data_IF_259409556179
#
_entry.id   IF_259409556179
#
_cell.length_a   1.000
_cell.length_b   1.000
_cell.length_c   1.000
_cell.angle_alpha   90.00
_cell.angle_beta   90.00
_cell.angle_gamma   90.00
#
_symmetry.space_group_name_H-M   'P 1'
#
loop_
_entity.id
_entity.type
_entity.pdbx_description
1 polymer ?
#
# COMPACT_ATOMS: atom_id res chain seq x y z
N UNK A 1 48.15 56.04 -34.00
CA UNK A 1 47.24 54.76 -33.48
C UNK A 1 46.31 55.04 -32.24
N UNK A 2 44.94 55.37 -32.21
CA UNK A 2 44.55 55.29 -30.83
C UNK A 2 43.78 54.12 -30.60
N UNK A 3 44.37 53.46 -29.49
CA UNK A 3 43.46 52.13 -29.61
C UNK A 3 42.21 52.77 -28.47
N UNK A 4 41.20 52.46 -29.25
CA UNK A 4 39.92 52.05 -28.32
C UNK A 4 39.98 51.09 -27.49
N UNK A 5 39.76 51.07 -26.18
CA UNK A 5 39.44 49.96 -24.72
C UNK A 5 38.23 49.77 -25.05
N UNK A 6 37.25 48.44 -24.67
CA UNK A 6 35.70 47.76 -24.74
C UNK A 6 35.54 47.93 -23.56
N UNK A 7 34.49 49.05 -23.62
CA UNK A 7 33.40 48.62 -22.68
C UNK A 7 32.88 47.46 -22.09
N UNK A 8 33.18 47.28 -20.88
CA UNK A 8 32.69 45.99 -19.81
C UNK A 8 31.42 46.00 -19.60
N UNK A 9 30.28 45.42 -20.48
CA UNK A 9 29.03 45.47 -19.47
C UNK A 9 28.56 44.71 -18.43
N UNK A 10 28.26 45.59 -17.47
CA UNK A 10 27.81 44.61 -15.68
C UNK A 10 27.26 42.92 -15.97
N UNK A 11 27.61 42.53 -15.57
CA UNK A 11 27.05 40.71 -15.25
C UNK A 11 25.35 41.05 -15.22
N UNK A 12 24.54 40.21 -15.66
CA UNK A 12 22.87 39.98 -16.17
C UNK A 12 22.73 39.31 -14.64
N UNK A 13 22.05 39.80 -13.55
CA UNK A 13 21.72 39.36 -12.38
C UNK A 13 20.70 38.38 -12.66
N UNK A 14 21.26 36.88 -12.92
CA UNK A 14 20.17 35.46 -13.05
C UNK A 14 19.30 35.52 -11.57
N UNK A 15 17.94 35.96 -12.11
CA UNK A 15 17.12 35.42 -11.03
C UNK A 15 17.05 34.48 -11.10
N UNK A 16 17.37 33.59 -9.74
CA UNK A 16 16.77 32.10 -9.69
C UNK A 16 15.49 32.15 -9.05
N UNK A 17 14.93 31.77 -10.11
CA UNK A 17 13.31 31.59 -9.79
C UNK A 17 13.34 30.49 -8.58
N UNK A 18 13.00 30.71 -7.39
CA UNK A 18 12.67 30.12 -6.36
C UNK A 18 11.74 28.80 -6.89
N UNK A 19 11.98 27.76 -6.74
CA UNK A 19 11.03 26.26 -7.46
C UNK A 19 10.57 26.24 -6.32
N UNK A 20 8.88 26.41 -6.21
CA UNK A 20 7.93 25.95 -4.97
C UNK A 20 8.22 24.74 -4.52
N UNK A 21 9.11 24.05 -4.51
CA UNK A 21 8.71 22.90 -4.44
C UNK A 21 8.23 22.46 -2.99
N UNK A 22 7.03 22.20 -3.07
CA UNK A 22 5.76 21.82 -2.35
C UNK A 22 6.43 20.66 -1.79
N UNK A 23 7.07 20.70 -0.41
CA UNK A 23 7.26 19.22 0.41
C UNK A 23 6.06 18.14 0.38
N UNK A 24 6.80 17.41 -0.19
CA UNK A 24 5.31 16.13 -0.04
C UNK A 24 4.39 16.20 0.66
N UNK A 25 3.38 16.46 1.48
CA UNK A 25 2.77 15.53 2.60
C UNK A 25 3.08 14.15 3.08
N UNK A 26 3.86 14.79 4.76
CA UNK A 26 4.05 13.39 4.97
C UNK A 26 3.14 12.55 5.12
N UNK A 27 3.77 10.95 3.81
CA UNK A 27 2.25 10.05 3.70
C UNK A 27 2.57 9.26 5.24
N UNK A 28 1.67 8.94 6.09
CA UNK A 28 1.57 8.19 6.99
C UNK A 28 2.06 7.22 6.45
N UNK A 29 2.61 6.33 6.59
CA UNK A 29 2.87 5.02 6.40
C UNK A 29 2.52 4.08 7.41
N UNK A 30 1.77 3.00 7.43
CA UNK A 30 1.58 2.27 8.48
C UNK A 30 2.48 1.21 8.62
N UNK A 31 3.14 1.30 9.81
CA UNK A 31 4.30 -0.10 9.58
C UNK A 31 4.18 -1.62 9.57
N UNK A 32 4.87 -2.09 9.13
CA UNK A 32 4.28 -3.54 8.74
C UNK A 32 3.86 -4.70 9.66
N UNK A 33 4.42 -4.40 10.82
CA UNK A 33 4.33 -5.00 12.44
C UNK A 33 2.21 -4.97 12.49
N UNK A 34 2.15 -3.56 12.61
CA UNK A 34 0.84 -3.15 12.66
C UNK A 34 -0.29 -3.98 11.60
N UNK A 35 0.37 -3.77 10.20
CA UNK A 35 -0.26 -4.07 9.24
C UNK A 35 -0.55 -6.39 9.53
N UNK A 36 0.81 -6.67 10.00
CA UNK A 36 0.71 -7.97 10.17
C UNK A 36 -0.21 -8.32 11.31
N UNK A 37 -0.60 -7.84 11.92
CA UNK A 37 -1.29 -7.77 13.64
C UNK A 37 -2.80 -7.75 13.17
N UNK A 38 -2.89 -6.86 12.20
CA UNK A 38 -4.78 -6.52 11.36
C UNK A 38 -4.81 -7.54 10.63
N UNK A 39 -4.29 -8.30 9.73
CA UNK A 39 -4.10 -9.84 8.73
C UNK A 39 -4.80 -9.96 9.76
N UNK A 40 -3.81 -10.89 10.75
CA UNK A 40 -3.96 -12.16 11.70
C UNK A 40 -5.63 -11.83 12.47
N UNK A 41 -5.66 -10.65 13.41
CA UNK A 41 -6.88 -10.61 13.55
C UNK A 41 -8.03 -10.70 12.90
N UNK A 42 -7.71 -9.92 11.80
CA UNK A 42 -9.12 -10.37 10.69
C UNK A 42 -9.20 -11.65 10.22
N UNK A 43 -8.38 -12.13 9.78
CA UNK A 43 -8.33 -13.64 9.77
C UNK A 43 -8.91 -14.70 10.79
N UNK A 44 -8.42 -14.68 11.57
CA UNK A 44 -8.95 -15.60 13.19
C UNK A 44 -10.24 -14.66 13.23
N UNK A 45 -10.87 -13.31 13.25
CA UNK A 45 -12.43 -12.79 13.77
C UNK A 45 -13.17 -13.95 12.36
N UNK A 46 -13.05 -13.58 11.22
CA UNK A 46 -13.12 -14.21 9.85
C UNK A 46 -13.91 -15.86 10.10
N UNK A 47 -12.64 -16.43 10.69
CA UNK A 47 -12.55 -17.99 11.08
C UNK A 47 -13.72 -18.32 12.29
N UNK A 48 -13.54 -17.51 13.67
CA UNK A 48 -14.65 -17.63 14.48
C UNK A 48 -16.04 -17.68 13.60
N UNK A 49 -16.09 -16.79 12.67
CA UNK A 49 -18.07 -16.89 12.32
C UNK A 49 -18.31 -17.37 11.42
N UNK A 50 -17.03 -17.99 10.37
CA UNK A 50 -17.64 -19.33 9.87
C UNK A 50 -17.24 -20.39 10.49
N UNK A 51 -16.86 -20.58 11.28
CA UNK A 51 -16.50 -22.03 12.34
C UNK A 51 -17.81 -22.09 13.53
N UNK A 52 -17.90 -21.05 14.38
CA UNK A 52 -18.63 -20.64 15.13
C UNK A 52 -19.78 -20.91 15.31
N UNK A 53 -20.63 -22.01 15.82
CA UNK A 53 -22.14 -22.06 15.22
C UNK A 53 -22.91 -20.78 16.41
N UNK A 54 -22.26 -20.35 17.49
CA UNK A 54 -22.69 -19.48 18.05
C UNK A 54 -22.23 -18.04 17.90
N UNK A 55 -21.91 -17.34 16.53
CA UNK A 55 -21.21 -16.38 16.10
C UNK A 55 -22.74 -15.37 16.35
N UNK A 56 -23.24 -14.41 16.57
CA UNK A 56 -24.47 -13.90 16.60
C UNK A 56 -24.63 -13.09 15.54
N UNK A 57 -25.85 -12.52 15.09
CA UNK A 57 -26.33 -11.73 14.30
C UNK A 57 -25.47 -11.45 13.01
N UNK A 58 -24.73 -11.15 12.82
CA UNK A 58 -23.47 -10.71 12.41
C UNK A 58 -22.73 -11.94 11.89
N UNK A 59 -22.28 -12.69 12.71
CA UNK A 59 -21.45 -13.61 12.34
C UNK A 59 -22.10 -14.54 11.15
N UNK A 60 -23.48 -14.95 11.72
CA UNK A 60 -24.83 -15.56 10.96
C UNK A 60 -24.96 -15.45 9.74
N UNK A 61 -24.73 -13.66 9.53
CA UNK A 61 -25.17 -13.24 8.14
C UNK A 61 -23.48 -13.31 7.51
N UNK A 62 -22.73 -13.01 7.77
CA UNK A 62 -21.23 -13.27 7.17
C UNK A 62 -20.92 -14.78 6.61
N UNK A 63 -21.26 -16.07 7.17
CA UNK A 63 -21.43 -17.45 7.27
C UNK A 63 -22.46 -17.81 5.91
N UNK A 64 -23.44 -17.12 6.42
CA UNK A 64 -24.54 -17.37 5.33
C UNK A 64 -24.28 -16.59 3.51
N UNK A 65 -23.54 -15.63 3.97
CA UNK A 65 -23.62 -15.20 2.93
C UNK A 65 -21.88 -16.03 1.88
N UNK A 66 -20.67 -16.04 3.02
CA UNK A 66 -20.02 -16.82 2.30
C UNK A 66 -20.46 -18.01 2.53
N UNK A 67 -20.93 -19.57 3.16
CA UNK A 67 -21.47 -20.56 2.66
C UNK A 67 -22.19 -20.71 1.57
N UNK A 68 -23.08 -19.94 1.86
CA UNK A 68 -24.33 -19.54 0.87
C UNK A 68 -23.46 -19.31 -0.64
N UNK A 69 -22.76 -18.80 -0.81
CA UNK A 69 -22.02 -18.60 -2.39
C UNK A 69 -20.74 -19.49 -2.56
N UNK A 70 -20.33 -19.71 -2.26
CA UNK A 70 -18.75 -20.50 -1.96
C UNK A 70 -19.06 -22.29 -1.68
N UNK A 71 -20.27 -22.39 -0.79
CA UNK A 71 -20.39 -23.80 -0.05
C UNK A 71 -19.51 -24.06 0.87
N UNK A 72 -19.20 -25.46 0.88
CA UNK A 72 -18.14 -26.09 1.73
C UNK A 72 -16.72 -25.72 1.58
N UNK A 73 -16.64 -24.78 0.41
CA UNK A 73 -15.26 -24.32 0.31
C UNK A 73 -14.95 -22.79 0.78
N UNK A 74 -16.58 -22.50 1.24
CA UNK A 74 -15.93 -21.25 1.83
C UNK A 74 -15.23 -20.85 3.54
N UNK A 75 -15.22 -22.32 3.66
CA UNK A 75 -14.64 -22.74 4.50
C UNK A 75 -12.91 -22.35 4.56
N UNK A 76 -12.78 -22.35 3.50
CA UNK A 76 -11.16 -22.06 2.67
C UNK A 76 -10.81 -20.33 2.89
N UNK A 77 -11.77 -19.59 2.77
CA UNK A 77 -11.98 -18.32 2.77
C UNK A 77 -10.91 -17.50 3.67
N UNK A 78 -10.83 -18.03 5.19
CA UNK A 78 -9.95 -17.11 5.58
C UNK A 78 -8.32 -17.77 5.58
N UNK A 79 -8.26 -19.21 5.03
CA UNK A 79 -7.18 -19.09 5.21
C UNK A 79 -6.32 -18.41 3.90
N UNK A 80 -7.53 -18.46 2.84
CA UNK A 80 -6.63 -17.62 1.57
C UNK A 80 -6.86 -16.52 1.65
N UNK A 81 -7.35 -15.50 2.37
CA UNK A 81 -7.15 -14.45 2.60
C UNK A 81 -6.18 -13.95 3.87
N UNK A 82 -5.45 -15.09 4.39
CA UNK A 82 -4.06 -14.92 5.31
C UNK A 82 -3.19 -15.56 3.93
N UNK A 83 -3.03 -16.07 3.63
CA UNK A 83 -1.72 -16.19 2.58
C UNK A 83 -1.71 -15.26 1.24
N UNK A 84 -2.84 -14.93 0.53
CA UNK A 84 -2.66 -13.65 0.02
C UNK A 84 -2.31 -12.27 0.57
N UNK A 85 -2.45 -12.00 2.19
CA UNK A 85 -2.46 -10.91 2.62
C UNK A 85 -0.96 -11.27 2.91
N UNK A 86 -0.27 -12.23 3.40
CA UNK A 86 1.44 -12.34 3.82
C UNK A 86 2.20 -12.19 2.43
N UNK A 87 1.30 -12.75 1.34
CA UNK A 87 2.31 -12.65 -0.04
C UNK A 87 2.02 -11.08 -0.64
N UNK A 88 1.28 -10.23 -0.51
CA UNK A 88 0.90 -8.93 -0.54
C UNK A 88 1.96 -8.14 0.12
N UNK A 89 2.14 -8.00 1.76
CA UNK A 89 2.53 -7.78 2.51
C UNK A 89 4.12 -7.56 2.43
N UNK A 90 4.48 -8.63 1.88
CA UNK A 90 6.49 -9.28 1.99
C UNK A 90 6.75 -8.44 1.22
N UNK A 91 7.48 -7.67 1.45
CA UNK A 91 8.43 -6.48 0.86
C UNK A 91 9.24 -7.26 -0.26
N UNK A 92 9.91 -8.14 -0.01
CA UNK A 92 10.36 -9.07 -0.99
C UNK A 92 9.49 -9.32 -2.40
N UNK A 93 8.64 -9.47 -2.59
CA UNK A 93 7.33 -9.70 -3.38
C UNK A 93 7.22 -8.40 -4.62
N UNK A 94 7.26 -7.21 -3.50
CA UNK A 94 6.86 -6.51 -4.38
C UNK A 94 8.17 -5.83 -5.06
N UNK A 95 9.41 -6.47 -4.67
CA UNK A 95 10.49 -6.26 -5.98
C UNK A 95 10.55 -6.95 -6.93
N UNK A 96 9.95 -7.48 -6.90
CA UNK A 96 9.85 -9.08 -8.26
C UNK A 96 8.77 -8.55 -8.83
N UNK A 97 7.82 -7.88 -8.37
CA UNK A 97 6.55 -7.14 -9.16
C UNK A 97 7.15 -6.15 -10.33
N UNK A 98 7.61 -5.03 -9.38
CA UNK A 98 8.54 -4.11 -10.35
C UNK A 98 8.86 -4.80 -11.84
N UNK A 99 9.76 -5.67 -10.98
CA UNK A 99 10.84 -6.35 -12.34
C UNK A 99 10.09 -6.97 -13.44
N UNK A 100 8.28 -7.39 -13.39
CA UNK A 100 7.86 -8.18 -14.53
C UNK A 100 6.98 -7.20 -14.96
N UNK A 101 6.70 -5.71 -15.02
CA UNK A 101 6.12 -4.75 -15.44
C UNK A 101 7.22 -3.82 -16.41
N UNK A 102 8.82 -4.28 -16.43
CA UNK A 102 9.76 -3.51 -16.94
C UNK A 102 10.49 -4.55 -17.64
N UNK A 103 9.96 -5.46 -17.69
CA UNK A 103 10.91 -6.65 -18.99
C UNK A 103 9.77 -6.96 -19.73
#
# INVERSE_FOLDING_TARGET
>A
MAETKPKRRPPAKRTVKASNTKKPARQFKIPYEVKLLLLIGFTILLAVFLYASSAGFIGQFVRKLTLGTFGITGYLLPWVIFFIGLLAMNPNFSAIRTRMISG
#
